data_IF_007494807687
#
_entry.id   IF_007494807687
#
_cell.length_a   1.000
_cell.length_b   1.000
_cell.length_c   1.000
_cell.angle_alpha   90.00
_cell.angle_beta   90.00
_cell.angle_gamma   90.00
#
_symmetry.space_group_name_H-M   'P 1'
#
loop_
_entity.id
_entity.type
_entity.pdbx_description
1 polymer ?
#
# COMPACT_ATOMS: atom_id res chain seq x y z
N UNK A 1 -7.47 -21.77 20.48
CA UNK A 1 -6.21 -22.79 19.88
C UNK A 1 -5.15 -22.11 19.90
N UNK A 2 -4.40 -22.76 20.80
CA UNK A 2 -3.19 -22.57 22.01
C UNK A 2 -2.08 -22.35 20.31
N UNK A 3 -1.54 -21.62 20.55
CA UNK A 3 -0.31 -21.06 19.43
C UNK A 3 0.90 -21.20 20.10
N UNK A 4 1.42 -22.39 19.53
CA UNK A 4 2.84 -22.41 20.74
C UNK A 4 4.18 -21.18 20.71
N UNK A 5 4.48 -21.19 21.54
CA UNK A 5 5.40 -20.01 21.36
C UNK A 5 6.64 -20.48 20.23
N UNK A 6 6.82 -19.70 19.27
CA UNK A 6 8.13 -20.02 18.39
C UNK A 6 9.45 -19.59 19.37
N UNK A 7 10.26 -20.53 18.75
CA UNK A 7 11.39 -20.46 19.37
C UNK A 7 12.24 -19.31 19.08
N UNK A 8 12.37 -18.24 20.55
CA UNK A 8 12.68 -17.00 20.23
C UNK A 8 14.38 -16.87 19.98
N UNK A 9 13.97 -16.74 18.52
CA UNK A 9 15.53 -15.96 17.93
C UNK A 9 16.03 -15.11 18.39
N UNK A 10 17.15 -14.86 19.13
CA UNK A 10 17.93 -14.08 19.86
C UNK A 10 18.18 -13.00 18.96
N UNK A 11 17.61 -11.64 18.75
CA UNK A 11 18.30 -10.61 17.92
C UNK A 11 18.94 -10.06 18.55
N UNK A 12 20.27 -9.68 17.77
CA UNK A 12 21.76 -9.15 18.08
C UNK A 12 21.60 -7.82 18.90
N UNK A 13 22.00 -7.23 19.50
CA UNK A 13 21.86 -5.76 19.97
C UNK A 13 22.10 -4.72 18.88
N UNK A 14 21.36 -3.90 18.03
CA UNK A 14 21.37 -2.88 18.00
C UNK A 14 22.46 -2.35 18.26
N UNK A 15 23.57 -1.71 17.46
CA UNK A 15 24.67 -0.44 17.74
C UNK A 15 24.27 0.49 18.10
N UNK A 16 24.61 1.61 18.82
CA UNK A 16 23.99 2.92 19.43
C UNK A 16 23.77 3.39 18.20
N UNK A 17 24.15 3.16 16.86
CA UNK A 17 24.16 4.11 16.09
C UNK A 17 23.38 2.89 14.31
N UNK A 18 22.52 3.99 13.65
CA UNK A 18 22.00 3.26 12.58
C UNK A 18 21.83 4.08 11.49
N UNK A 19 21.93 3.32 9.88
CA UNK A 19 21.68 3.62 8.53
C UNK A 19 20.37 4.06 8.60
N UNK A 20 20.01 5.65 7.79
CA UNK A 20 18.60 5.56 7.34
C UNK A 20 18.77 6.85 6.17
N UNK A 21 17.58 6.87 5.58
CA UNK A 21 17.84 8.27 4.14
C UNK A 21 16.47 8.64 4.85
N UNK A 22 17.33 10.44 5.04
CA UNK A 22 16.37 11.43 5.30
C UNK A 22 16.11 12.54 4.09
N UNK A 23 14.97 13.32 4.57
CA UNK A 23 14.87 14.27 3.53
C UNK A 23 15.12 15.26 4.82
N UNK A 24 16.28 16.33 4.07
CA UNK A 24 16.35 17.60 5.33
C UNK A 24 15.97 18.68 4.34
N UNK A 25 15.43 18.88 3.35
CA UNK A 25 14.88 19.99 2.63
C UNK A 25 13.95 19.37 1.51
N UNK A 26 12.85 20.32 0.69
CA UNK A 26 12.01 19.36 -0.47
C UNK A 26 12.94 18.44 -1.51
N UNK A 27 12.77 17.68 -1.65
CA UNK A 27 13.69 16.49 -2.85
C UNK A 27 15.19 16.27 -2.31
N UNK A 28 15.86 16.66 -1.27
CA UNK A 28 17.21 15.93 -0.84
C UNK A 28 16.97 15.06 0.13
N UNK A 29 17.26 13.82 -0.53
CA UNK A 29 17.11 12.39 -0.01
C UNK A 29 18.47 12.30 0.80
N UNK A 30 18.85 11.97 1.89
CA UNK A 30 20.49 11.66 1.71
C UNK A 30 20.60 10.39 3.02
N UNK A 31 21.55 9.59 2.52
CA UNK A 31 22.57 8.99 3.49
C UNK A 31 22.86 9.37 4.70
N UNK A 32 22.05 9.05 6.02
CA UNK A 32 22.67 9.81 7.49
C UNK A 32 22.73 8.82 8.29
N UNK A 33 23.76 8.63 9.37
CA UNK A 33 23.34 7.71 10.46
C UNK A 33 22.50 8.37 11.69
N UNK A 34 21.87 7.77 12.49
CA UNK A 34 21.29 8.41 13.25
C UNK A 34 21.40 7.28 14.82
N UNK A 35 21.18 7.87 15.80
CA UNK A 35 21.03 7.37 17.41
C UNK A 35 19.72 7.02 17.28
N UNK A 36 19.93 5.11 18.11
CA UNK A 36 19.29 4.32 18.69
C UNK A 36 18.10 4.99 19.85
N UNK A 37 16.86 5.76 19.54
CA UNK A 37 15.97 5.75 20.55
C UNK A 37 15.53 4.66 21.12
N UNK A 38 15.57 4.81 22.39
CA UNK A 38 13.95 3.96 23.12
C UNK A 38 12.76 4.41 22.67
N UNK A 39 11.42 2.98 22.65
CA UNK A 39 10.48 3.57 22.34
C UNK A 39 9.70 3.96 23.10
N UNK A 40 8.91 5.24 23.41
CA UNK A 40 7.91 5.41 24.40
C UNK A 40 6.63 4.98 24.44
N UNK A 41 5.93 5.54 25.63
CA UNK A 41 5.10 4.48 25.87
C UNK A 41 3.72 4.59 24.90
N UNK A 42 3.19 3.03 24.63
CA UNK A 42 2.28 2.49 23.19
C UNK A 42 3.40 2.63 22.26
N UNK A 43 4.57 2.77 21.89
CA UNK A 43 5.49 2.65 20.91
C UNK A 43 6.40 1.48 21.01
N UNK A 44 6.72 0.50 19.94
CA UNK A 44 7.70 -0.20 19.52
C UNK A 44 8.72 0.10 18.84
N UNK A 45 10.20 0.00 18.89
CA UNK A 45 11.32 -0.43 18.09
C UNK A 45 11.20 -1.33 16.94
N UNK A 46 11.16 -1.17 15.97
CA UNK A 46 11.20 -2.60 15.08
C UNK A 46 12.99 -1.92 14.50
N UNK A 47 13.22 -3.11 13.97
CA UNK A 47 14.34 -3.56 12.92
C UNK A 47 13.52 -4.05 11.72
N UNK A 48 14.00 -2.93 10.86
CA UNK A 48 13.26 -2.87 9.02
C UNK A 48 14.54 -3.86 8.89
N UNK A 49 13.29 -4.67 7.80
CA UNK A 49 14.00 -5.71 6.62
C UNK A 49 13.93 -5.16 5.68
N UNK A 50 12.81 -4.34 5.52
CA UNK A 50 12.28 -4.03 3.91
C UNK A 50 11.39 -3.09 3.80
N UNK A 51 11.24 -1.75 3.02
CA UNK A 51 10.29 -0.79 2.71
C UNK A 51 10.36 -0.45 1.50
N UNK A 52 9.37 -0.74 1.21
CA UNK A 52 8.27 -0.58 -0.30
C UNK A 52 8.52 1.13 -0.72
N UNK A 53 8.96 1.37 -1.94
CA UNK A 53 8.77 2.74 -2.58
C UNK A 53 7.78 2.86 -3.38
N UNK A 54 6.88 3.77 -2.68
CA UNK A 54 5.53 4.40 -2.97
C UNK A 54 5.50 5.90 -3.66
N UNK A 55 4.77 5.81 -4.33
CA UNK A 55 4.44 7.42 -4.92
C UNK A 55 3.74 8.33 -3.60
N UNK A 56 3.32 7.68 -2.45
CA UNK A 56 2.56 8.67 -1.24
C UNK A 56 3.96 9.25 -0.74
N UNK A 57 5.23 8.85 -0.67
CA UNK A 57 6.37 8.88 -0.50
C UNK A 57 6.83 10.35 -0.81
N UNK A 58 6.03 11.11 -2.25
CA UNK A 58 6.29 12.53 -2.73
C UNK A 58 5.78 13.30 -1.69
N UNK A 59 4.99 13.06 -0.75
CA UNK A 59 4.18 13.45 0.52
C UNK A 59 5.29 14.74 1.40
N UNK A 60 6.02 13.65 1.65
CA UNK A 60 7.61 13.86 2.53
C UNK A 60 8.28 14.47 1.55
N UNK A 61 9.21 14.07 0.54
CA UNK A 61 9.91 13.99 -0.56
C UNK A 61 10.42 15.38 -1.25
N UNK A 62 8.50 16.14 -1.43
CA UNK A 62 8.72 16.78 -2.04
C UNK A 62 7.83 18.17 -1.54
N UNK A 63 7.77 17.88 0.08
CA UNK A 63 7.22 18.42 1.17
C UNK A 63 5.74 19.29 0.46
N UNK A 64 4.84 18.52 0.11
CA UNK A 64 3.71 18.89 -0.04
C UNK A 64 2.41 18.46 0.91
N UNK A 65 2.93 18.49 2.42
CA UNK A 65 2.56 18.61 3.33
C UNK A 65 3.31 19.41 4.42
N UNK A 66 2.62 19.76 5.44
CA UNK A 66 3.70 20.33 6.48
C UNK A 66 4.27 19.61 7.11
N UNK A 67 6.09 19.62 6.71
CA UNK A 67 6.79 18.48 7.42
C UNK A 67 7.70 18.96 8.56
N UNK A 68 8.15 18.26 9.81
CA UNK A 68 9.11 19.24 10.43
C UNK A 68 10.41 18.31 9.99
N UNK A 69 11.02 18.89 9.11
CA UNK A 69 12.21 18.46 8.78
C UNK A 69 13.47 18.36 9.96
N UNK A 70 14.49 17.22 9.91
CA UNK A 70 14.68 16.16 8.54
C UNK A 70 13.08 15.13 9.06
N UNK A 71 13.05 14.55 8.04
CA UNK A 71 12.31 13.77 7.83
C UNK A 71 13.08 12.28 7.50
N UNK A 72 12.85 11.47 8.23
CA UNK A 72 12.70 9.88 7.47
C UNK A 72 11.07 8.95 6.38
N UNK A 73 11.38 9.32 5.03
CA UNK A 73 10.15 8.62 4.62
C UNK A 73 9.77 6.85 4.67
N UNK A 74 8.91 6.33 3.67
CA UNK A 74 8.81 5.19 3.97
C UNK A 74 7.36 4.70 4.44
N UNK A 75 6.43 4.21 3.89
CA UNK A 75 5.63 3.81 5.05
C UNK A 75 4.66 2.27 4.53
N UNK A 76 5.86 1.39 3.56
CA UNK A 76 5.73 -0.27 3.31
C UNK A 76 6.89 -1.11 4.19
N UNK A 77 6.95 -0.30 5.73
CA UNK A 77 8.30 -1.08 6.27
C UNK A 77 7.67 -2.37 6.62
N UNK A 78 8.66 -3.13 6.44
CA UNK A 78 8.39 -4.30 7.01
C UNK A 78 10.03 -5.19 8.02
N UNK A 79 9.79 -5.82 9.34
CA UNK A 79 10.74 -6.03 10.17
C UNK A 79 10.58 -6.63 11.16
N UNK A 80 11.38 -6.77 12.45
CA UNK A 80 10.85 -7.41 13.64
C UNK A 80 10.80 -6.22 14.85
N UNK A 81 10.08 -6.23 15.86
CA UNK A 81 9.92 -5.86 17.43
C UNK A 81 11.39 -6.21 17.52
N UNK A 82 12.09 -5.21 18.36
CA UNK A 82 13.55 -5.25 19.14
C UNK A 82 13.32 -4.92 20.72
N UNK A 83 12.71 -3.77 20.94
CA UNK A 83 11.92 -3.24 21.95
C UNK A 83 10.28 -2.41 21.97
N UNK A 84 9.67 -2.59 23.05
CA UNK A 84 8.42 -2.29 23.91
C UNK A 84 8.78 -1.78 24.44
N UNK A 85 8.26 -0.23 24.44
CA UNK A 85 8.00 0.91 25.28
C UNK A 85 6.76 0.37 26.35
N UNK A 86 6.69 1.28 27.27
CA UNK A 86 5.65 1.17 28.34
C UNK A 86 4.27 1.20 27.61
N UNK A 87 3.66 -0.05 28.48
CA UNK A 87 2.13 -0.03 28.07
C UNK A 87 1.45 -0.74 27.02
N UNK A 88 2.71 -0.98 26.16
CA UNK A 88 2.23 -1.87 24.86
C UNK A 88 1.85 -3.66 25.30
N UNK A 89 0.50 -3.84 24.70
CA UNK A 89 0.44 -5.33 25.04
C UNK A 89 -0.05 -5.95 23.41
N UNK A 90 -0.29 -7.05 23.09
CA UNK A 90 -0.96 -8.44 22.20
C UNK A 90 0.76 -7.80 21.50
N UNK A 91 2.42 -7.55 21.63
CA UNK A 91 3.18 -7.49 20.93
C UNK A 91 4.25 -8.15 21.87
N UNK A 92 4.96 -8.95 21.18
CA UNK A 92 6.28 -9.40 21.44
C UNK A 92 7.53 -8.95 20.86
N UNK A 93 8.89 -8.86 21.71
CA UNK A 93 9.71 -8.94 20.89
C UNK A 93 10.33 -10.21 19.88
N UNK A 94 10.80 -9.98 18.97
CA UNK A 94 11.82 -11.27 17.65
C UNK A 94 9.50 -11.24 16.87
N UNK A 95 8.65 -10.60 17.16
CA UNK A 95 7.62 -10.34 15.92
C UNK A 95 7.95 -9.86 15.04
N UNK A 96 7.37 -10.08 13.56
CA UNK A 96 7.53 -10.05 12.55
C UNK A 96 6.12 -8.95 12.35
N UNK A 97 6.27 -7.74 11.78
CA UNK A 97 5.87 -6.60 11.85
C UNK A 97 5.66 -6.04 10.36
N UNK A 98 4.61 -4.72 9.75
CA UNK A 98 4.61 -4.43 9.30
C UNK A 98 3.79 -3.01 9.36
N UNK A 99 4.23 -1.87 8.83
CA UNK A 99 3.64 -0.57 9.23
C UNK A 99 3.47 0.27 8.00
N UNK A 100 1.92 0.52 8.07
CA UNK A 100 1.78 1.13 6.92
C UNK A 100 1.33 2.61 6.62
N UNK A 101 0.71 3.19 5.94
CA UNK A 101 0.53 4.52 5.84
C UNK A 101 -0.02 5.14 6.75
N UNK A 102 -1.08 4.78 7.61
CA UNK A 102 -1.76 5.43 9.07
C UNK A 102 -0.66 4.67 9.91
N UNK A 103 -0.18 5.26 10.79
CA UNK A 103 0.99 5.24 11.91
C UNK A 103 0.17 4.68 13.03
N UNK A 104 -1.41 4.61 13.05
CA UNK A 104 -1.92 4.36 14.24
C UNK A 104 -2.97 5.46 14.70
N UNK A 105 -3.70 4.33 15.16
CA UNK A 105 -5.14 5.66 15.84
C UNK A 105 -5.02 5.65 17.41
N UNK A 106 -5.90 6.96 17.71
CA UNK A 106 -6.02 7.04 19.14
C UNK A 106 -6.67 6.71 19.53
N UNK A 107 -7.75 5.59 19.12
CA UNK A 107 -8.75 4.45 20.05
C UNK A 107 -9.89 5.72 21.10
N UNK A 108 -9.86 6.76 21.22
CA UNK A 108 -10.98 7.57 22.18
C UNK A 108 -11.62 8.49 20.86
N UNK A 109 -11.07 9.25 19.70
CA UNK A 109 -12.14 9.94 19.25
C UNK A 109 -13.51 9.24 18.80
N UNK A 110 -14.93 9.81 17.97
CA UNK A 110 -15.85 9.38 17.50
C UNK A 110 -15.43 8.33 16.89
N UNK A 111 -14.57 8.50 15.77
CA UNK A 111 -14.26 7.57 14.77
C UNK A 111 -13.90 6.25 15.36
N UNK A 112 -13.28 6.72 16.12
CA UNK A 112 -12.33 5.03 16.24
C UNK A 112 -13.43 4.53 17.39
N UNK A 113 -13.65 5.60 18.13
CA UNK A 113 -14.99 4.35 18.78
C UNK A 113 -16.03 3.64 18.11
N UNK A 114 -16.28 4.12 17.25
CA UNK A 114 -17.51 3.28 16.01
C UNK A 114 -16.54 2.29 15.16
N UNK A 115 -15.31 2.07 15.59
CA UNK A 115 -14.57 1.31 14.54
C UNK A 115 -13.88 1.81 13.27
N UNK A 116 -13.91 3.28 12.78
CA UNK A 116 -13.70 3.21 11.89
C UNK A 116 -12.53 4.44 11.93
N UNK A 117 -11.10 3.24 12.45
CA UNK A 117 -10.07 4.01 12.54
C UNK A 117 -9.20 4.98 11.21
N UNK A 118 -9.86 4.59 10.34
CA UNK A 118 -9.39 5.33 8.75
C UNK A 118 -9.57 6.71 8.74
N UNK A 119 -10.44 7.20 9.61
CA UNK A 119 -10.85 8.40 9.84
C UNK A 119 -10.59 8.70 11.15
N UNK A 120 -9.43 8.28 12.02
CA UNK A 120 -9.30 8.93 13.16
C UNK A 120 -9.01 10.41 13.05
N UNK A 121 -9.72 10.95 13.63
CA UNK A 121 -9.39 12.52 14.19
C UNK A 121 -7.64 12.87 14.53
N UNK A 122 -6.61 12.15 15.33
CA UNK A 122 -5.67 12.53 15.77
C UNK A 122 -4.72 11.19 14.49
N UNK A 123 -4.67 11.45 13.68
CA UNK A 123 -3.86 10.25 12.50
C UNK A 123 -3.20 11.04 12.28
N UNK A 124 -1.94 9.95 12.28
CA UNK A 124 -0.67 10.08 11.44
C UNK A 124 -0.38 9.11 10.73
N UNK A 125 0.42 9.92 9.85
CA UNK A 125 0.95 9.29 8.67
C UNK A 125 2.56 9.39 8.56
N UNK A 126 2.79 7.64 8.64
CA UNK A 126 4.05 7.07 8.64
C UNK A 126 4.66 7.82 7.60
N UNK A 127 5.97 8.54 8.22
CA UNK A 127 7.28 8.93 6.99
C UNK A 127 6.73 10.54 6.71
N UNK A 128 5.45 10.87 7.23
CA UNK A 128 5.32 12.40 7.70
C UNK A 128 5.09 13.04 8.70
N UNK A 129 4.28 12.20 9.79
CA UNK A 129 4.12 13.23 11.02
C UNK A 129 5.00 12.23 11.69
N UNK A 130 5.59 11.12 11.64
CA UNK A 130 6.70 10.25 12.15
C UNK A 130 7.72 9.85 11.15
N UNK A 131 8.89 9.22 11.55
CA UNK A 131 9.95 8.68 10.75
C UNK A 131 9.18 7.66 10.56
N UNK A 132 9.73 7.26 9.01
CA UNK A 132 8.92 6.20 8.30
C UNK A 132 10.18 4.82 8.06
N UNK A 133 9.59 3.85 7.18
CA UNK A 133 10.77 2.58 6.87
C UNK A 133 11.81 3.19 6.19
N UNK A 134 12.22 4.16 5.64
CA UNK A 134 13.62 4.38 5.05
C UNK A 134 15.02 4.31 5.61
N UNK A 135 14.99 3.14 6.44
CA UNK A 135 15.80 3.45 7.91
C UNK A 135 16.21 1.66 8.47
N UNK A 136 17.33 1.05 8.81
CA UNK A 136 17.32 0.09 9.41
C UNK A 136 16.81 0.17 10.52
N UNK A 137 16.26 0.90 11.67
CA UNK A 137 15.32 0.88 12.64
C UNK A 137 14.27 2.34 12.54
N UNK A 138 13.08 1.49 12.83
CA UNK A 138 12.39 2.69 13.53
C UNK A 138 11.33 2.97 14.59
N UNK A 139 10.53 4.14 15.04
CA UNK A 139 9.64 3.54 16.18
C UNK A 139 8.59 3.71 15.63
N UNK A 140 7.57 2.90 15.98
CA UNK A 140 5.92 2.94 15.52
C UNK A 140 5.35 2.59 16.54
N UNK A 141 4.05 3.28 16.65
CA UNK A 141 2.58 3.27 17.41
C UNK A 141 2.36 1.91 17.35
N UNK A 142 2.15 0.32 18.75
CA UNK A 142 1.75 -0.16 18.25
C UNK A 142 0.07 -0.47 17.91
N UNK A 143 -0.52 0.49 17.77
CA UNK A 143 -2.12 0.82 17.54
C UNK A 143 -1.94 0.46 15.70
N UNK A 144 -1.08 1.07 15.03
CA UNK A 144 -0.24 0.98 14.06
C UNK A 144 -0.22 -0.58 13.19
N UNK A 145 0.59 -1.50 13.84
CA UNK A 145 1.35 -2.37 13.31
C UNK A 145 0.07 -3.52 12.99
N UNK A 146 0.83 -4.00 11.64
CA UNK A 146 0.13 -5.66 11.01
C UNK A 146 0.81 -6.63 11.14
N UNK A 147 0.22 -7.75 11.75
CA UNK A 147 0.97 -9.19 11.63
C UNK A 147 1.66 -9.52 10.05
N UNK A 148 2.78 -9.73 10.18
CA UNK A 148 3.53 -10.61 8.62
C UNK A 148 3.41 -12.19 8.62
N UNK A 149 2.60 -12.58 7.87
CA UNK A 149 2.82 -13.91 7.84
C UNK A 149 4.00 -14.51 7.92
N UNK A 150 4.45 -16.00 7.95
CA UNK A 150 6.05 -16.71 7.78
C UNK A 150 5.81 -16.49 6.09
N UNK A 151 4.72 -17.19 5.62
CA UNK A 151 5.26 -17.34 4.12
C UNK A 151 5.68 -16.14 3.09
N UNK A 152 5.44 -15.11 3.77
CA UNK A 152 6.36 -14.46 3.04
C UNK A 152 7.79 -13.49 3.62
N UNK A 153 8.41 -13.96 2.15
CA UNK A 153 9.74 -12.31 2.22
C UNK A 153 9.07 -11.53 2.84
N UNK A 154 10.19 -10.46 3.63
CA UNK A 154 9.87 -9.37 3.75
C UNK A 154 10.16 -8.15 3.19
N UNK A 155 10.85 -8.44 1.56
CA UNK A 155 10.53 -7.30 0.37
C UNK A 155 9.08 -7.85 -0.25
N UNK A 156 8.66 -9.11 0.07
CA UNK A 156 7.42 -9.11 -0.55
C UNK A 156 6.31 -8.91 0.20
N UNK A 157 6.17 -8.76 1.52
CA UNK A 157 5.19 -8.67 2.29
C UNK A 157 5.03 -6.85 2.04
N UNK A 158 6.21 -6.09 1.70
CA UNK A 158 5.94 -4.80 1.76
C UNK A 158 4.94 -3.89 0.92
N UNK A 159 5.03 -3.70 -0.20
CA UNK A 159 4.00 -3.45 -0.76
C UNK A 159 2.53 -3.78 -0.79
N UNK A 160 2.58 -4.93 0.08
CA UNK A 160 0.89 -5.08 0.32
C UNK A 160 0.50 -4.54 1.24
N UNK A 161 1.27 -3.60 2.49
CA UNK A 161 1.37 -2.74 3.22
C UNK A 161 0.54 -1.59 2.93
N UNK A 162 0.75 -1.13 1.64
CA UNK A 162 0.19 -0.32 0.74
C UNK A 162 -0.83 -0.63 -0.25
N UNK A 163 0.01 -0.58 -1.34
CA UNK A 163 -0.78 -0.66 -2.73
C UNK A 163 -1.63 -2.23 -2.48
N UNK A 164 -1.21 -3.14 -1.62
CA UNK A 164 -1.78 -4.36 -1.64
C UNK A 164 -3.24 -4.17 -1.21
N UNK A 165 -3.19 -3.44 0.44
CA UNK A 165 -3.90 -2.78 1.33
C UNK A 165 -5.14 -2.30 0.64
N UNK A 166 -4.37 -0.95 0.11
CA UNK A 166 -5.78 -0.06 -0.57
C UNK A 166 -6.90 -0.59 -1.58
N UNK A 167 -6.06 -1.44 -2.35
CA UNK A 167 -6.73 -2.55 -3.67
C UNK A 167 -7.54 -3.41 -2.88
N UNK A 168 -7.15 -4.42 -2.26
CA UNK A 168 -8.03 -5.17 -1.45
C UNK A 168 -8.87 -4.11 -0.69
N UNK A 169 -8.46 -3.49 0.40
CA UNK A 169 -9.77 -2.58 1.08
C UNK A 169 -10.69 -2.12 0.14
N UNK A 170 -10.84 -1.23 -1.11
CA UNK A 170 -11.82 -0.69 -2.08
C UNK A 170 -12.25 -2.15 -2.60
N UNK A 171 -11.50 -2.76 -2.89
CA UNK A 171 -12.37 -4.35 -3.58
C UNK A 171 -13.48 -5.39 -2.68
N UNK A 172 -12.87 -5.09 -1.34
CA UNK A 172 -14.06 -5.88 -0.54
C UNK A 172 -14.95 -5.11 -0.11
N UNK A 173 -14.99 -3.66 0.30
CA UNK A 173 -16.35 -2.86 0.70
C UNK A 173 -16.66 -2.37 -0.42
N UNK A 174 -16.17 -2.97 -1.89
CA UNK A 174 -17.01 -2.44 -3.19
C UNK A 174 -18.67 -3.14 -3.22
N UNK A 175 -19.49 -2.36 -3.91
CA UNK A 175 -20.66 -2.59 -3.80
C UNK A 175 -21.07 -3.85 -5.31
N UNK A 176 -19.73 -4.71 -5.48
CA UNK A 176 -20.15 -5.77 -6.47
C UNK A 176 -19.64 -7.26 -5.76
N UNK A 177 -20.57 -7.88 -6.92
CA UNK A 177 -20.85 -9.44 -5.81
C UNK A 177 -19.74 -10.51 -7.23
N UNK A 178 -19.39 -11.32 -6.38
CA UNK A 178 -18.83 -12.43 -7.00
C UNK A 178 -19.84 -12.84 -8.34
N UNK A 179 -19.04 -12.76 -9.80
CA UNK A 179 -19.62 -12.59 -10.99
C UNK A 179 -19.92 -11.42 -11.59
N UNK A 180 -20.20 -10.73 -11.14
CA UNK A 180 -20.12 -9.42 -11.25
C UNK A 180 -18.28 -8.62 -12.34
N UNK A 181 -19.21 -8.09 -13.39
CA UNK A 181 -17.75 -7.30 -13.43
C UNK A 181 -17.07 -5.76 -13.32
N UNK A 182 -15.93 -6.53 -12.38
CA UNK A 182 -15.12 -4.99 -12.06
C UNK A 182 -14.38 -4.60 -12.88
N UNK A 183 -13.91 -3.30 -13.56
CA UNK A 183 -12.44 -2.78 -14.43
C UNK A 183 -11.53 -2.53 -13.28
N UNK A 184 -10.84 -2.58 -13.84
CA UNK A 184 -9.05 -2.28 -13.18
C UNK A 184 -8.63 -1.07 -13.96
N UNK A 185 -8.66 0.49 -13.43
CA UNK A 185 -7.70 1.26 -14.38
C UNK A 185 -7.19 1.38 -13.99
N UNK A 186 -5.95 1.28 -15.16
CA UNK A 186 -4.10 1.10 -14.81
C UNK A 186 -4.04 0.42 -14.16
N UNK A 187 -2.44 -0.27 -14.93
CA UNK A 187 -1.45 -1.47 -14.53
C UNK A 187 -0.40 -1.25 -14.27
N UNK A 188 -0.35 -0.61 -12.86
CA UNK A 188 0.81 -0.12 -12.69
C UNK A 188 0.67 -0.62 -10.59
N UNK A 189 1.54 -0.21 -10.06
CA UNK A 189 1.73 -0.07 -8.54
C UNK A 189 0.85 -0.63 -7.89
N UNK A 190 -0.74 0.33 -8.01
CA UNK A 190 -1.15 -0.73 -7.71
C UNK A 190 -2.80 -1.42 -8.46
N UNK A 191 -2.70 -1.51 -9.60
CA UNK A 191 -3.31 -2.15 -10.48
C UNK A 191 -3.11 -3.60 -10.49
N UNK A 192 -1.84 -3.55 -10.95
CA UNK A 192 -1.56 -4.99 -11.08
C UNK A 192 -1.80 -5.66 -9.91
N UNK A 193 -1.74 -5.40 -8.71
CA UNK A 193 -2.46 -6.52 -7.85
C UNK A 193 -3.99 -6.28 -7.44
N UNK A 194 -4.52 -5.37 -7.94
CA UNK A 194 -6.13 -5.14 -8.20
C UNK A 194 -6.87 -5.54 -9.38
N UNK A 195 -5.51 -6.33 -10.36
CA UNK A 195 -6.62 -7.12 -10.80
C UNK A 195 -6.81 -9.05 -10.55
N UNK A 196 -5.42 -8.96 -9.83
CA UNK A 196 -5.11 -10.24 -8.96
C UNK A 196 -6.22 -10.02 -7.49
N UNK A 197 -6.43 -9.35 -7.13
CA UNK A 197 -7.36 -9.18 -5.96
C UNK A 197 -8.65 -9.31 -6.42
N UNK A 198 -8.95 -8.68 -7.55
CA UNK A 198 -10.41 -8.88 -7.70
C UNK A 198 -10.97 -10.33 -9.20
N UNK A 199 -9.94 -10.79 -9.52
CA UNK A 199 -10.23 -12.31 -9.64
C UNK A 199 -10.11 -13.22 -8.68
N UNK A 200 -9.09 -13.21 -7.83
CA UNK A 200 -9.33 -13.94 -6.57
C UNK A 200 -10.76 -13.49 -5.55
N UNK A 201 -11.47 -12.84 -5.20
CA UNK A 201 -12.86 -12.51 -5.39
C UNK A 201 -13.85 -12.88 -5.89
N UNK A 202 -13.14 -13.32 -7.02
CA UNK A 202 -14.62 -13.91 -7.85
C UNK A 202 -15.13 -12.95 -8.89
N UNK A 203 -14.46 -12.21 -8.65
CA UNK A 203 -15.19 -11.31 -9.80
C UNK A 203 -14.71 -11.50 -11.44
N UNK A 204 -15.64 -11.04 -12.32
CA UNK A 204 -15.40 -10.88 -14.15
C UNK A 204 -14.32 -9.63 -13.83
N UNK A 205 -13.14 -9.61 -14.49
CA UNK A 205 -12.02 -8.65 -14.73
C UNK A 205 -11.64 -8.13 -15.60
N UNK A 206 -12.05 -6.89 -16.13
CA UNK A 206 -11.85 -6.11 -17.14
C UNK A 206 -10.51 -5.25 -16.85
N UNK A 207 -9.28 -5.22 -17.28
CA UNK A 207 -8.34 -4.24 -16.92
C UNK A 207 -8.18 -3.38 -17.84
N UNK A 208 -7.74 -2.09 -17.48
CA UNK A 208 -7.78 -1.22 -18.90
C UNK A 208 -6.58 -0.26 -18.78
N UNK A 209 -5.51 -0.60 -19.95
CA UNK A 209 -4.58 0.05 -19.62
C UNK A 209 -4.40 0.80 -21.12
N UNK A 210 -3.05 1.59 -21.98
CA UNK A 210 -2.92 2.16 -22.55
C UNK A 210 -2.20 1.89 -23.35
N UNK A 211 -2.26 0.92 -24.48
CA UNK A 211 -1.52 0.53 -25.81
C UNK A 211 -1.40 -0.93 -25.30
N UNK A 212 -0.83 -2.31 -26.13
CA UNK A 212 -1.30 -3.55 -26.36
C UNK A 212 -0.21 -4.09 -25.41
N UNK A 213 1.07 -3.54 -25.01
CA UNK A 213 2.14 -3.94 -24.29
C UNK A 213 1.85 -4.55 -22.49
N UNK A 214 0.75 -4.15 -21.86
CA UNK A 214 -0.03 -4.73 -20.56
C UNK A 214 -0.92 -5.69 -20.65
N UNK A 215 -1.19 -6.29 -22.00
CA UNK A 215 -2.58 -7.01 -22.56
C UNK A 215 -2.17 -8.51 -21.91
N UNK A 216 -0.99 -8.71 -22.27
CA UNK A 216 -0.47 -10.21 -21.65
C UNK A 216 -0.30 -10.51 -20.53
N UNK A 217 0.43 -9.44 -19.99
CA UNK A 217 0.74 -9.31 -18.39
C UNK A 217 -1.03 -9.03 -17.59
N UNK A 218 -1.78 -8.43 -18.09
CA UNK A 218 -3.07 -7.99 -17.53
C UNK A 218 -3.68 -9.67 -17.37
N UNK A 219 -3.77 -10.10 -18.12
CA UNK A 219 -4.21 -11.68 -18.51
C UNK A 219 -3.83 -12.97 -17.52
N UNK A 220 -1.94 -12.73 -17.59
CA UNK A 220 -1.42 -13.17 -16.75
C UNK A 220 -1.88 -12.97 -14.81
N UNK A 221 -2.45 -12.08 -14.64
CA UNK A 221 -2.67 -11.35 -13.46
C UNK A 221 -4.17 -11.63 -13.05
N UNK A 222 -5.01 -12.40 -14.24
CA UNK A 222 -6.14 -12.74 -14.04
C UNK A 222 -7.50 -12.35 -14.51
N UNK A 223 -7.10 -10.82 -15.64
CA UNK A 223 -8.08 -10.14 -16.42
C UNK A 223 -8.54 -11.31 -17.27
N UNK A 224 -10.33 -11.08 -17.51
CA UNK A 224 -10.78 -11.67 -18.17
C UNK A 224 -10.80 -10.89 -19.82
N UNK A 225 -10.88 -10.03 -19.36
CA UNK A 225 -10.99 -8.68 -20.84
C UNK A 225 -9.77 -7.64 -20.17
N UNK A 226 -9.40 -7.02 -21.50
CA UNK A 226 -8.66 -6.04 -21.54
C UNK A 226 -8.92 -4.96 -22.52
N UNK A 227 -8.83 -3.69 -22.25
CA UNK A 227 -9.37 -2.87 -22.76
C UNK A 227 -8.32 -1.86 -22.78
N UNK A 228 -7.87 -1.51 -24.17
CA UNK A 228 -6.78 -0.74 -24.81
C UNK A 228 -7.54 1.12 -24.90
N UNK A 229 -7.04 1.52 -23.74
CA UNK A 229 -7.58 2.91 -24.05
C UNK A 229 -6.83 4.01 -24.90
N UNK A 230 -5.40 3.91 -25.51
CA UNK A 230 -5.34 4.54 -27.13
C UNK A 230 -6.09 4.10 -28.15
N UNK A 231 -6.93 2.84 -28.23
CA UNK A 231 -7.37 2.14 -29.49
C UNK A 231 -8.88 2.43 -29.02
N UNK A 232 -9.20 2.67 -28.16
CA UNK A 232 -11.02 2.54 -28.13
C UNK A 232 -11.40 3.33 -26.82
N UNK A 233 -12.68 3.98 -26.74
CA UNK A 233 -13.12 4.35 -25.77
C UNK A 233 -13.41 3.21 -24.71
N UNK A 234 -12.74 3.54 -23.60
CA UNK A 234 -13.01 2.57 -22.22
C UNK A 234 -14.73 2.60 -21.81
N UNK A 235 -15.05 3.38 -21.83
CA UNK A 235 -16.68 3.64 -20.96
C UNK A 235 -17.26 2.93 -22.62
N UNK A 236 -17.11 2.45 -23.58
CA UNK A 236 -18.09 2.13 -24.90
C UNK A 236 -17.87 0.54 -24.90
N UNK A 237 -16.26 0.47 -24.09
CA UNK A 237 -15.96 -0.94 -24.40
C UNK A 237 -16.48 -1.33 -22.90
N UNK A 238 -16.39 -0.90 -21.70
CA UNK A 238 -17.16 -1.61 -20.93
C UNK A 238 -18.47 -1.60 -21.21
N UNK A 239 -19.38 -0.62 -21.70
CA UNK A 239 -20.76 -1.26 -21.79
C UNK A 239 -21.06 -2.08 -22.88
N UNK A 240 -20.27 -2.58 -23.58
CA UNK A 240 -20.12 -3.82 -24.89
C UNK A 240 -20.08 -5.18 -23.78
N UNK A 241 -19.24 -5.20 -22.62
CA UNK A 241 -19.14 -6.41 -22.08
C UNK A 241 -20.74 -6.19 -20.65
N UNK A 242 -21.59 -5.27 -20.84
CA UNK A 242 -22.62 -5.05 -20.23
C UNK A 242 -22.62 -3.83 -18.86
N UNK A 243 -21.58 -3.14 -18.77
CA UNK A 243 -21.23 -1.95 -18.00
C UNK A 243 -20.64 -2.80 -16.92
N UNK A 244 -19.66 -1.99 -15.92
CA UNK A 244 -19.00 -2.47 -15.45
C UNK A 244 -19.58 -2.28 -13.65
N UNK A 245 -20.00 -3.17 -12.49
CA UNK A 245 -20.39 -2.86 -11.01
C UNK A 245 -19.24 -2.07 -10.41
N UNK A 246 -18.35 -1.92 -11.02
CA UNK A 246 -17.32 -1.30 -9.90
C UNK A 246 -15.97 -1.26 -10.63
N UNK A 247 -15.39 0.45 -11.30
CA UNK A 247 -13.96 0.82 -12.01
C UNK A 247 -13.53 1.44 -10.70
N UNK A 248 -12.36 0.73 -10.54
CA UNK A 248 -11.24 0.73 -9.70
C UNK A 248 -10.20 1.65 -9.69
N UNK A 249 -9.98 3.20 -9.94
CA UNK A 249 -9.27 3.89 -10.62
C UNK A 249 -8.11 4.24 -9.31
N UNK A 250 -6.97 3.33 -10.46
CA UNK A 250 -5.51 3.02 -9.94
C UNK A 250 -4.70 3.76 -10.36
N UNK A 251 -5.15 4.69 -11.68
CA UNK A 251 -4.47 5.72 -12.48
C UNK A 251 -4.73 7.02 -11.88
N UNK A 252 -3.43 8.00 -11.79
CA UNK A 252 -3.99 9.46 -11.03
C UNK A 252 -4.57 10.58 -12.20
N UNK A 253 -5.49 11.21 -11.86
CA UNK A 253 -6.26 12.16 -12.69
C UNK A 253 -7.76 12.10 -12.97
N UNK A 254 -8.10 13.26 -12.50
CA UNK A 254 -9.62 13.42 -12.62
C UNK A 254 -10.10 13.00 -13.84
N UNK A 255 -9.76 13.49 -15.03
CA UNK A 255 -10.05 13.19 -16.69
C UNK A 255 -9.96 12.02 -17.24
N UNK A 256 -9.24 10.72 -16.11
CA UNK A 256 -9.17 9.47 -16.35
C UNK A 256 -10.39 8.73 -15.77
N UNK A 257 -10.66 9.21 -14.85
CA UNK A 257 -12.09 8.75 -14.11
C UNK A 257 -12.86 9.13 -14.68
N UNK A 258 -13.06 10.48 -15.26
CA UNK A 258 -14.17 10.87 -16.14
C UNK A 258 -14.64 10.15 -17.16
N UNK A 259 -13.58 10.00 -18.17
CA UNK A 259 -14.07 8.72 -19.50
C UNK A 259 -14.10 8.03 -18.94
N UNK A 260 -14.08 7.30 -17.69
CA UNK A 260 -14.71 5.60 -17.70
C UNK A 260 -15.97 5.92 -17.16
N UNK A 261 -16.26 6.62 -16.43
CA UNK A 261 -17.82 6.73 -15.51
C UNK A 261 -18.50 6.53 -16.13
N UNK A 262 -18.95 6.74 -17.58
CA UNK A 262 -19.86 6.22 -18.31
C UNK A 262 -20.01 4.46 -18.36
N UNK A 263 -19.20 3.97 -18.88
CA UNK A 263 -18.41 2.42 -18.92
C UNK A 263 -19.69 1.73 -16.91
N UNK A 264 -19.95 2.63 -16.42
CA UNK A 264 -20.64 1.57 -15.31
C UNK A 264 -22.14 1.45 -15.82
N UNK A 265 -22.21 -0.04 -15.40
CA UNK A 265 -24.07 -0.15 -15.37
C UNK A 265 -24.53 0.78 -14.41
N UNK A 266 -26.00 0.67 -14.39
CA UNK A 266 -27.16 1.16 -13.29
C UNK A 266 -26.87 1.00 -11.94
N UNK A 267 -26.05 1.62 -10.73
CA UNK A 267 -25.87 1.24 -9.83
C UNK A 267 -24.85 0.72 -9.71
N UNK A 268 -24.15 1.13 -10.73
CA UNK A 268 -22.33 1.03 -9.93
C UNK A 268 -21.50 2.37 -9.22
N UNK A 269 -20.28 1.69 -8.94
CA UNK A 269 -19.88 2.73 -8.21
C UNK A 269 -18.45 2.97 -9.21
N UNK A 270 -17.26 4.17 -9.45
CA UNK A 270 -15.84 4.17 -9.49
C UNK A 270 -15.40 4.89 -8.03
N UNK A 271 -14.55 3.97 -7.92
CA UNK A 271 -13.77 3.82 -6.26
C UNK A 271 -12.45 4.79 -7.12
N UNK A 272 -11.97 5.87 -5.99
CA UNK A 272 -10.68 6.18 -6.72
C UNK A 272 -9.68 5.99 -5.72
N UNK A 273 -8.50 5.68 -6.18
CA UNK A 273 -7.51 5.47 -4.99
C UNK A 273 -6.46 6.05 -5.49
N UNK A 274 -5.86 7.22 -6.79
CA UNK A 274 -5.33 7.71 -7.35
C UNK A 274 -5.11 9.09 -6.49
N UNK A 275 -4.31 9.54 -6.03
CA UNK A 275 -3.91 11.27 -5.63
C UNK A 275 -3.67 12.31 -6.32
N UNK A 276 -4.79 13.31 -7.05
CA UNK A 276 -4.33 14.39 -8.15
C UNK A 276 -4.66 15.17 -8.16
N UNK A 277 -4.20 16.57 -8.46
CA UNK A 277 -4.61 17.44 -8.57
C UNK A 277 -6.00 17.80 -9.11
N UNK A 278 -6.08 17.52 -9.92
CA UNK A 278 -7.58 17.57 -11.23
C UNK A 278 -8.79 17.10 -10.64
N UNK A 279 -9.54 18.34 -11.35
CA UNK A 279 -10.94 17.80 -10.88
C UNK A 279 -11.10 16.79 -11.30
N UNK A 280 -12.63 16.03 -11.01
CA UNK A 280 -13.18 14.42 -11.41
C UNK A 280 -14.58 15.54 -12.14
N UNK A 281 -14.71 16.10 -13.37
CA UNK A 281 -15.76 16.38 -14.54
C UNK A 281 -16.52 15.68 -14.58
N UNK A 282 -18.04 15.42 -13.59
CA UNK A 282 -18.79 14.32 -14.02
C UNK A 282 -20.20 15.32 -14.02
N UNK A 283 -21.06 14.75 -14.68
CA UNK A 283 -22.32 16.21 -14.70
C UNK A 283 -23.60 15.18 -13.26
N UNK A 284 -24.35 16.35 -12.66
CA UNK A 284 -25.50 15.61 -12.37
C UNK A 284 -26.51 14.48 -12.99
N UNK A 285 -26.68 14.44 -14.29
CA UNK A 285 -27.13 13.63 -15.24
C UNK A 285 -26.67 12.13 -14.97
N UNK A 286 -25.28 12.18 -15.15
CA UNK A 286 -24.32 11.00 -15.28
C UNK A 286 -24.40 10.12 -13.99
N UNK A 287 -24.45 11.15 -13.01
CA UNK A 287 -24.80 10.80 -11.41
C UNK A 287 -26.25 9.96 -11.30
N UNK A 288 -27.39 10.89 -11.58
CA UNK A 288 -28.78 10.30 -11.69
C UNK A 288 -29.36 9.42 -12.32
N UNK A 289 -29.18 9.06 -13.21
CA UNK A 289 -29.60 8.65 -14.78
C UNK A 289 -28.27 7.38 -14.67
N UNK A 290 -29.16 6.19 -13.48
CA UNK A 290 -29.16 5.03 -13.27
C UNK A 290 -28.23 5.05 -12.02
N UNK A 291 -28.57 5.52 -10.93
CA UNK A 291 -28.12 5.93 -9.36
C UNK A 291 -26.40 5.03 -9.45
N UNK A 292 -25.54 5.74 -10.22
CA UNK A 292 -24.15 5.61 -9.81
C UNK A 292 -23.72 6.85 -8.96
N UNK A 293 -22.61 5.91 -8.53
CA UNK A 293 -21.67 6.51 -7.52
C UNK A 293 -20.29 7.22 -7.83
N UNK A 294 -19.66 7.77 -7.45
CA UNK A 294 -17.89 8.01 -7.03
C UNK A 294 -17.48 7.98 -6.03
N UNK A 295 -16.54 7.64 -5.10
CA UNK A 295 -16.13 7.36 -3.60
C UNK A 295 -14.66 7.59 -4.08
N UNK A 296 -13.98 8.37 -2.80
CA UNK A 296 -12.78 7.25 -2.73
C UNK A 296 -12.49 6.06 -1.84
N UNK A 297 -11.26 5.88 -2.11
CA UNK A 297 -10.54 5.09 -0.28
C UNK A 297 -9.66 5.40 -0.55
N UNK A 298 -8.96 5.73 0.80
CA UNK A 298 -7.93 5.85 1.46
C UNK A 298 -6.73 4.64 1.03
N UNK A 299 -6.84 3.72 2.30
CA UNK A 299 -6.47 2.94 2.29
C UNK A 299 -7.17 1.93 3.24
N UNK A 300 -6.64 1.23 4.30
CA UNK A 300 -7.03 0.29 5.44
C UNK A 300 -6.42 0.64 6.88
N UNK A 301 -7.26 -0.23 7.92
CA UNK A 301 -6.77 -0.24 9.21
C UNK A 301 -5.68 -1.05 9.35
N UNK A 302 -5.25 -1.27 10.46
CA UNK A 302 -3.89 -2.76 10.63
C UNK A 302 -4.80 -3.97 10.60
N UNK A 303 -6.01 -3.88 11.24
CA UNK A 303 -7.22 -5.41 11.04
C UNK A 303 -7.31 -5.74 9.46
N UNK A 304 -7.46 -4.75 8.60
CA UNK A 304 -7.81 -4.72 7.07
C UNK A 304 -6.26 -5.46 6.72
N UNK A 305 -5.42 -4.71 7.26
CA UNK A 305 -3.75 -4.86 6.89
C UNK A 305 -3.80 -6.71 6.79
N UNK A 306 -4.33 -6.92 8.29
CA UNK A 306 -3.69 -8.24 8.29
C UNK A 306 -4.88 -9.54 7.45
N UNK A 307 -6.26 -8.80 7.18
CA UNK A 307 -6.58 -9.62 6.69
C UNK A 307 -6.12 -9.24 4.71
N UNK A 308 -6.02 -8.59 4.37
CA UNK A 308 -5.18 -8.19 3.36
C UNK A 308 -3.89 -9.65 2.95
N UNK A 309 -2.89 -9.64 4.07
CA UNK A 309 -2.04 -10.50 4.11
C UNK A 309 -2.36 -12.06 4.18
N UNK A 310 -3.72 -12.31 5.36
CA UNK A 310 -3.76 -13.59 5.13
C UNK A 310 -4.36 -13.65 3.72
N UNK A 311 -5.41 -13.19 2.97
CA UNK A 311 -5.87 -13.09 1.84
C UNK A 311 -4.84 -13.39 0.62
N UNK A 312 -3.65 -12.53 0.60
CA UNK A 312 -2.89 -12.69 0.11
C UNK A 312 -1.78 -14.21 -0.25
N UNK A 313 -1.63 -14.55 0.93
CA UNK A 313 -0.99 -15.57 1.76
C UNK A 313 -1.82 -16.99 0.64
N UNK A 314 -3.15 -16.85 1.26
CA UNK A 314 -4.07 -17.95 0.94
C UNK A 314 -4.13 -18.10 -0.61
N UNK A 315 -4.02 -17.09 -1.47
CA UNK A 315 -4.66 -16.70 -2.79
C UNK A 315 -3.13 -16.74 -3.40
N UNK A 316 -2.35 -16.76 -2.70
CA UNK A 316 -0.87 -16.28 -4.01
C UNK A 316 -0.50 -15.30 -4.58
N UNK A 317 -1.57 -14.05 -4.28
CA UNK A 317 -1.50 -12.88 -4.43
C UNK A 317 -0.09 -12.19 -4.37
N UNK A 318 0.36 -11.78 -5.24
CA UNK A 318 1.59 -11.03 -4.99
C UNK A 318 2.37 -9.87 -5.85
N UNK A 319 3.27 -8.93 -5.34
CA UNK A 319 3.68 -7.76 -6.08
C UNK A 319 4.44 -7.99 -6.61
N UNK A 320 4.82 -7.55 -7.74
CA UNK A 320 6.30 -7.94 -8.76
C UNK A 320 7.01 -6.60 -8.40
N UNK A 321 7.83 -7.42 -7.81
CA UNK A 321 9.01 -6.35 -7.03
C UNK A 321 10.67 -6.28 -7.80
N UNK A 322 11.13 -5.32 -7.56
CA UNK A 322 12.75 -5.49 -7.71
C UNK A 322 13.24 -4.96 -6.60
N UNK A 323 14.49 -5.43 -5.72
CA UNK A 323 15.02 -5.07 -4.53
C UNK A 323 16.05 -4.36 -4.72
N UNK A 324 16.62 -3.34 -3.88
CA UNK A 324 18.02 -2.82 -4.31
C UNK A 324 18.07 -1.68 -2.64
N UNK A 325 19.42 -2.02 -2.19
CA UNK A 325 20.15 -1.53 -0.71
C UNK A 325 19.80 -0.59 -0.35
N UNK A 326 19.43 -0.12 1.09
CA UNK A 326 18.70 0.83 1.31
C UNK A 326 19.40 2.39 1.07
N UNK A 327 20.84 2.06 0.81
CA UNK A 327 21.22 3.35 0.56
C UNK A 327 21.18 3.74 -1.00
N UNK A 328 20.48 3.07 -1.98
CA UNK A 328 19.85 3.38 -3.24
C UNK A 328 18.65 4.17 -3.08
N UNK A 329 17.88 4.87 -2.61
CA UNK A 329 16.78 5.40 -1.80
C UNK A 329 16.14 6.13 -2.72
N UNK A 330 17.23 7.15 -2.97
CA UNK A 330 17.03 8.17 -3.66
C UNK A 330 17.22 8.23 -5.12
N UNK A 331 17.50 7.07 -6.01
CA UNK A 331 17.59 6.70 -6.92
C UNK A 331 16.60 5.50 -7.51
N UNK A 332 16.16 4.77 -6.30
CA UNK A 332 14.99 3.90 -6.04
C UNK A 332 13.66 4.83 -6.50
N UNK A 333 13.44 5.92 -5.65
CA UNK A 333 12.67 6.94 -5.41
C UNK A 333 12.38 7.98 -6.69
N UNK A 334 13.41 8.45 -7.51
CA UNK A 334 13.56 8.85 -8.73
C UNK A 334 13.10 8.26 -9.82
N UNK A 335 13.49 6.66 -10.00
CA UNK A 335 13.38 5.90 -10.95
C UNK A 335 11.63 5.45 -11.10
N UNK A 336 10.90 5.49 -9.31
CA UNK A 336 9.48 5.15 -9.00
C UNK A 336 8.97 6.15 -9.92
N UNK A 337 8.99 7.73 -9.45
CA UNK A 337 8.50 8.87 -9.78
C UNK A 337 8.50 9.10 -11.52
N UNK A 338 9.37 8.74 -12.25
CA UNK A 338 9.79 8.80 -13.40
C UNK A 338 8.62 7.10 -14.47
N UNK A 339 7.75 6.49 -13.55
CA UNK A 339 7.48 4.73 -14.09
C UNK A 339 8.31 3.85 -14.38
N UNK A 340 9.55 4.09 -14.51
CA UNK A 340 10.45 2.98 -14.86
C UNK A 340 10.43 1.72 -13.74
N UNK A 341 9.82 1.75 -12.50
CA UNK A 341 10.07 1.01 -11.74
C UNK A 341 8.80 -0.78 -12.56
N UNK A 342 8.78 -1.93 -12.20
CA UNK A 342 8.01 -3.02 -12.78
C UNK A 342 7.67 -4.12 -12.09
N UNK A 343 6.75 -3.75 -10.52
CA UNK A 343 6.04 -2.58 -10.84
C UNK A 343 6.19 -1.70 -9.48
N UNK A 344 6.97 -2.55 -8.41
CA UNK A 344 7.15 -1.65 -7.02
C UNK A 344 8.56 -2.07 -6.29
N UNK A 345 9.62 -1.47 -6.20
CA UNK A 345 10.82 -1.31 -5.99
C UNK A 345 10.93 -1.33 -4.39
N UNK A 346 11.48 -2.06 -3.80
CA UNK A 346 11.64 -2.56 -2.49
C UNK A 346 13.20 -2.49 -1.73
N UNK A 347 13.02 -1.14 -0.81
CA UNK A 347 14.58 -0.73 -0.40
C UNK A 347 14.52 -2.49 0.59
N UNK A 348 15.80 -2.55 0.24
CA UNK A 348 16.70 -4.04 1.58
C UNK A 348 17.51 -3.20 2.62
N UNK A 349 17.40 -3.61 3.92
CA UNK A 349 18.50 -3.63 4.73
C UNK A 349 19.44 -4.31 4.73
N UNK A 350 20.41 -4.35 5.51
CA UNK A 350 21.36 -5.37 5.87
C UNK A 350 20.91 -6.58 6.42
N UNK A 351 20.42 -6.16 7.35
CA UNK A 351 19.34 -7.35 8.13
C UNK A 351 18.32 -7.94 7.39
N UNK A 352 17.87 -7.65 6.53
CA UNK A 352 16.75 -7.95 5.49
C UNK A 352 17.63 -8.92 4.24
N UNK A 353 19.26 -8.64 3.86
CA UNK A 353 19.53 -9.37 3.02
C UNK A 353 20.06 -10.61 3.25
N UNK A 354 20.70 -10.40 4.85
CA UNK A 354 21.24 -11.79 5.87
C UNK A 354 20.31 -12.81 6.14
N UNK A 355 18.73 -11.72 5.91
CA UNK A 355 17.74 -13.49 5.89
C UNK A 355 17.36 -13.84 4.82
N UNK A 356 17.57 -13.31 3.78
CA UNK A 356 16.83 -13.99 2.58
C UNK A 356 18.13 -14.96 2.08
N UNK A 357 19.36 -14.47 2.38
CA UNK A 357 20.00 -15.89 2.32
C UNK A 357 19.73 -16.95 3.20
N UNK A 358 19.38 -16.98 4.10
CA UNK A 358 19.34 -18.15 5.47
C UNK A 358 17.84 -18.90 5.15
N UNK A 359 17.35 -18.27 4.21
CA UNK A 359 15.59 -19.10 4.15
C UNK A 359 15.71 -19.98 2.70
N UNK A 360 17.16 -19.53 1.73
CA UNK A 360 17.29 -20.06 0.84
C UNK A 360 18.46 -21.72 0.44
N UNK A 361 18.76 -21.80 2.17
CA UNK A 361 19.83 -22.78 2.44
C UNK A 361 18.64 -23.55 3.11
#
# INVERSE_FOLDING_TARGET
MSSSPTRGTTLKPIPGTYTAVEVSAPSELRVVERRVAEPGPGQVRIRVEACGVCHSDSATVEGLFPIDWPRVPGHEAVGRIDALGPGVQGWAVGQRVGVGFLGGSCGYCEFCRNGDLVNCRNQEFTGVHSDGGYAEVMIAKATGLMRIPDDFSSAGAAPLLCAGLTTFSALRNAPAKAGELVAVLGIGGLGHLGVQYARHMGFEVAAIGRGTESAELAKKLGAHHYIDSAASDPAAALQALGGAKVILITASGGKTLAATFKGLRPGGASIDLGVGPEPIEITSMDLIFGERKVAGSLTGNPATGDATLRFSALTGVSAMIETVPLEQAAEAYARMMEGKARFRIVLVTKDGISRQTSVRS
#
